data_IF_341876303438
#
_entry.id   IF_341876303438
#
_cell.length_a   1.000
_cell.length_b   1.000
_cell.length_c   1.000
_cell.angle_alpha   90.00
_cell.angle_beta   90.00
_cell.angle_gamma   90.00
#
_symmetry.space_group_name_H-M   'P 1'
#
loop_
_entity.id
_entity.type
_entity.pdbx_description
1 polymer ?
#
# COMPACT_ATOMS: atom_id res chain seq x y z
N UNK A 1 12.92 3.13 -44.87
CA UNK A 1 11.25 4.03 -43.67
C UNK A 1 10.37 3.68 -42.67
N UNK A 2 11.27 1.86 -42.30
CA UNK A 2 10.34 0.98 -41.50
C UNK A 2 10.91 1.82 -39.94
N UNK A 3 11.95 2.03 -39.57
CA UNK A 3 12.72 2.53 -38.33
C UNK A 3 11.72 3.92 -37.81
N UNK A 4 11.37 4.61 -38.37
CA UNK A 4 11.07 6.30 -37.95
C UNK A 4 9.56 5.73 -37.40
N UNK A 5 8.71 4.97 -38.21
CA UNK A 5 7.52 4.17 -38.13
C UNK A 5 6.79 3.87 -37.05
N UNK A 6 8.31 3.52 -36.42
CA UNK A 6 8.46 2.22 -35.00
C UNK A 6 8.60 3.10 -33.95
N UNK A 7 9.91 3.71 -34.01
CA UNK A 7 10.23 4.47 -33.34
C UNK A 7 9.12 5.78 -32.56
N UNK A 8 8.79 6.49 -33.45
CA UNK A 8 8.01 7.55 -33.23
C UNK A 8 6.56 6.94 -32.74
N UNK A 9 5.95 6.18 -32.48
CA UNK A 9 4.91 5.55 -31.76
C UNK A 9 5.37 4.83 -29.79
N UNK A 10 6.46 4.56 -30.12
CA UNK A 10 7.35 4.14 -28.85
C UNK A 10 7.66 5.07 -27.86
N UNK A 11 8.48 6.19 -28.94
CA UNK A 11 8.84 7.94 -27.89
C UNK A 11 7.44 8.62 -27.34
N UNK A 12 6.52 8.42 -28.38
CA UNK A 12 4.99 8.51 -27.53
C UNK A 12 4.18 7.77 -26.66
N UNK A 13 4.45 7.00 -26.24
CA UNK A 13 4.44 5.94 -25.32
C UNK A 13 5.42 6.36 -24.37
N UNK A 14 6.59 6.74 -24.56
CA UNK A 14 7.30 7.16 -23.56
C UNK A 14 6.98 8.67 -22.78
N UNK A 15 6.80 9.77 -23.75
CA UNK A 15 6.35 10.95 -23.42
C UNK A 15 4.90 10.95 -22.90
N UNK A 16 3.89 9.85 -22.16
CA UNK A 16 2.90 9.74 -21.34
C UNK A 16 3.17 10.21 -20.19
N UNK A 17 2.69 11.08 -19.67
CA UNK A 17 3.15 11.25 -18.30
C UNK A 17 2.38 9.89 -17.16
N UNK A 18 2.95 9.76 -16.51
CA UNK A 18 2.08 8.72 -15.92
C UNK A 18 0.91 8.89 -15.07
N UNK A 19 0.23 8.04 -15.05
CA UNK A 19 -1.60 8.56 -14.59
C UNK A 19 -1.30 9.36 -13.45
N UNK A 20 -0.39 9.27 -13.03
CA UNK A 20 -0.16 10.13 -11.18
C UNK A 20 0.51 10.94 -11.44
N UNK A 21 1.15 11.57 -12.47
CA UNK A 21 2.28 12.62 -12.14
C UNK A 21 1.45 14.02 -12.41
N UNK A 22 0.10 13.79 -12.37
CA UNK A 22 -0.70 15.75 -12.40
C UNK A 22 -0.54 15.40 -11.37
N UNK A 23 -0.88 14.38 -10.08
CA UNK A 23 -0.74 14.69 -8.53
C UNK A 23 0.42 14.95 -8.00
N UNK A 24 1.35 13.99 -8.21
CA UNK A 24 3.12 14.38 -7.80
C UNK A 24 3.51 16.06 -8.21
N UNK A 25 3.21 16.21 -9.67
CA UNK A 25 3.53 18.12 -9.81
C UNK A 25 2.91 19.13 -8.91
N UNK A 26 1.31 18.78 -8.45
CA UNK A 26 1.15 19.87 -6.71
C UNK A 26 1.40 19.58 -6.08
N UNK A 27 1.61 17.99 -5.66
CA UNK A 27 2.54 17.66 -4.02
C UNK A 27 3.35 18.09 -4.19
N UNK A 28 4.74 18.54 -5.16
CA UNK A 28 5.95 19.46 -5.10
C UNK A 28 5.60 20.68 -4.34
N UNK A 29 4.88 21.25 -4.77
CA UNK A 29 4.33 22.84 -4.34
C UNK A 29 3.50 22.77 -3.39
N UNK A 30 2.31 22.22 -3.35
CA UNK A 30 1.41 22.06 -2.23
C UNK A 30 1.70 20.91 -1.14
N UNK A 31 1.00 21.36 0.08
CA UNK A 31 0.64 20.21 0.86
C UNK A 31 -0.27 19.03 0.83
N UNK A 32 -1.59 19.29 0.01
CA UNK A 32 -2.49 18.77 -0.17
C UNK A 32 -3.03 18.80 -1.36
N UNK A 33 -3.66 17.99 -2.09
CA UNK A 33 -4.01 17.78 -3.22
C UNK A 33 -5.55 19.06 -3.48
N UNK A 34 -5.47 20.00 -4.07
CA UNK A 34 -7.17 20.84 -4.25
C UNK A 34 -8.01 20.18 -4.38
N UNK A 35 -9.37 20.47 -3.95
CA UNK A 35 -10.46 19.96 -4.48
C UNK A 35 -10.76 18.88 -5.44
N UNK A 36 -10.42 19.60 -6.89
CA UNK A 36 -10.92 19.22 -8.12
C UNK A 36 -10.16 17.97 -8.26
N UNK A 37 -8.34 18.14 -7.96
CA UNK A 37 -7.51 16.61 -7.99
C UNK A 37 -7.51 15.80 -7.41
N UNK A 38 -8.22 16.12 -6.08
CA UNK A 38 -8.65 15.29 -4.68
C UNK A 38 -9.83 14.28 -5.21
N UNK A 39 -10.97 14.97 -5.97
CA UNK A 39 -12.12 14.40 -6.33
C UNK A 39 -11.56 13.34 -7.92
N UNK A 40 -10.98 13.99 -8.64
CA UNK A 40 -10.10 13.26 -9.95
C UNK A 40 -9.12 12.28 -9.39
N UNK A 41 -8.54 11.94 -8.19
CA UNK A 41 -7.54 11.02 -7.57
C UNK A 41 -8.45 9.90 -7.21
N UNK A 42 -9.81 10.44 -6.61
CA UNK A 42 -10.64 9.38 -6.20
C UNK A 42 -11.75 8.76 -7.47
N UNK A 43 -11.71 9.65 -8.62
CA UNK A 43 -12.04 8.49 -9.88
C UNK A 43 -11.36 7.87 -10.98
N UNK A 44 -9.72 7.77 -10.41
CA UNK A 44 -8.43 7.57 -10.83
C UNK A 44 -8.71 6.69 -10.55
N UNK A 45 -8.74 6.23 -9.16
CA UNK A 45 -8.56 4.80 -8.24
C UNK A 45 -9.16 3.90 -8.28
N UNK A 46 -10.68 4.27 -8.90
CA UNK A 46 -11.57 3.27 -9.63
C UNK A 46 -11.17 2.54 -10.81
N UNK A 47 -10.07 2.93 -11.29
CA UNK A 47 -10.21 2.27 -12.75
C UNK A 47 -8.88 1.78 -12.31
N UNK A 48 -8.93 0.40 -14.01
CA UNK A 48 -7.28 -0.01 -13.79
C UNK A 48 -6.60 0.33 -14.01
N UNK A 49 -5.90 1.63 -14.11
CA UNK A 49 -4.83 2.70 -14.04
C UNK A 49 -4.32 2.24 -12.70
N UNK A 50 -5.32 2.16 -11.66
CA UNK A 50 -4.53 2.16 -10.28
C UNK A 50 -3.67 1.36 -10.34
N UNK A 51 -3.28 0.04 -11.09
CA UNK A 51 -2.68 -1.37 -10.99
C UNK A 51 -1.11 -0.57 -11.25
N UNK A 52 -1.34 0.33 -12.31
CA UNK A 52 -0.10 0.83 -13.05
C UNK A 52 0.80 2.00 -11.84
N UNK A 53 -0.14 2.87 -11.35
CA UNK A 53 0.09 3.85 -10.05
C UNK A 53 0.77 2.77 -8.89
N UNK A 54 0.01 1.82 -9.09
CA UNK A 54 1.10 0.97 -7.55
C UNK A 54 2.04 -0.01 -7.59
N UNK A 55 2.57 0.42 -8.89
CA UNK A 55 4.09 -0.42 -9.46
C UNK A 55 5.09 1.20 -9.26
N UNK A 56 4.18 2.12 -9.19
CA UNK A 56 5.62 3.43 -8.94
C UNK A 56 6.02 3.17 -7.97
N UNK A 57 7.21 3.83 -8.15
CA UNK A 57 8.56 4.44 -6.50
C UNK A 57 7.21 5.64 -6.03
N UNK A 58 6.26 5.69 -5.18
CA UNK A 58 5.65 6.51 -4.98
C UNK A 58 6.52 7.50 -3.46
N UNK A 59 6.83 8.23 -3.00
CA UNK A 59 6.97 8.95 -1.57
C UNK A 59 5.80 8.55 -0.83
N UNK A 60 6.60 8.69 0.31
CA UNK A 60 5.59 8.53 2.04
C UNK A 60 4.41 9.37 1.57
N UNK A 61 4.08 10.61 1.15
CA UNK A 61 3.63 11.12 1.27
C UNK A 61 2.40 11.26 0.26
N UNK A 62 2.90 10.76 -1.48
CA UNK A 62 1.99 10.68 -2.31
C UNK A 62 1.15 9.22 -2.24
N UNK A 63 2.14 8.03 -1.35
CA UNK A 63 1.71 7.13 -0.63
C UNK A 63 0.49 7.46 0.08
N UNK A 64 0.22 8.38 1.28
CA UNK A 64 -0.23 8.29 2.24
C UNK A 64 -1.83 9.01 1.03
N UNK A 65 -1.39 9.73 0.27
CA UNK A 65 -2.73 10.28 -0.68
C UNK A 65 -3.53 9.55 -0.79
N UNK A 66 -2.77 8.63 -1.70
CA UNK A 66 -3.18 7.39 -2.90
C UNK A 66 -3.76 6.50 -1.64
N UNK A 67 -3.36 5.80 -0.49
CA UNK A 67 -3.98 5.15 0.42
C UNK A 67 -5.17 5.82 1.29
N UNK A 68 -5.37 7.05 1.44
CA UNK A 68 -6.45 8.04 1.66
C UNK A 68 -7.43 7.72 0.62
N UNK A 69 -7.47 7.57 -0.77
CA UNK A 69 -8.39 8.33 -2.05
C UNK A 69 -8.71 6.32 -2.09
N UNK A 70 -7.90 5.08 -1.67
CA UNK A 70 -8.25 4.27 -1.97
C UNK A 70 -8.88 3.52 -0.87
N UNK A 71 -8.92 3.71 0.32
CA UNK A 71 -10.16 3.62 1.62
C UNK A 71 -11.10 4.23 1.46
N UNK A 72 -11.41 5.88 0.42
CA UNK A 72 -12.32 5.96 0.42
C UNK A 72 -13.50 5.56 -0.62
N UNK A 73 -13.05 4.98 -1.76
CA UNK A 73 -13.54 4.54 -3.25
C UNK A 73 -13.52 3.10 -2.63
N UNK A 74 -14.90 3.03 -3.48
CA UNK A 74 -14.96 1.45 -3.84
C UNK A 74 -14.10 0.73 -4.75
N UNK A 75 -13.53 -0.20 -4.17
CA UNK A 75 -12.25 -1.02 -5.10
C UNK A 75 -12.56 -1.84 -5.80
N UNK A 76 -12.58 -2.39 -6.64
CA UNK A 76 -12.84 -3.49 -7.22
C UNK A 76 -11.48 -4.55 -6.93
N UNK A 77 -11.76 -6.12 -6.91
CA UNK A 77 -10.40 -6.82 -7.17
C UNK A 77 -9.35 -6.34 -6.27
N UNK A 78 -9.43 -5.93 -5.18
CA UNK A 78 -8.62 -6.24 -3.85
C UNK A 78 -7.32 -6.65 -3.79
N UNK A 79 -7.67 -8.16 -3.64
CA UNK A 79 -6.25 -8.69 -3.85
C UNK A 79 -5.56 -8.71 -5.01
N UNK A 80 -5.69 -8.70 -6.10
CA UNK A 80 -4.82 -8.35 -7.16
C UNK A 80 -3.77 -6.86 -6.51
N UNK A 81 -4.55 -5.94 -6.13
CA UNK A 81 -3.99 -5.32 -5.62
C UNK A 81 -2.87 -5.18 -4.36
N UNK A 82 -3.38 -6.10 -3.38
CA UNK A 82 -3.07 -6.65 -2.69
C UNK A 82 -1.00 -7.60 -3.33
N UNK A 83 -1.69 -8.10 -3.93
CA UNK A 83 -0.19 -9.36 -4.60
C UNK A 83 0.58 -7.84 -5.49
N UNK A 84 -0.28 -7.16 -6.33
CA UNK A 84 1.07 -5.93 -6.79
C UNK A 84 1.95 -5.43 -5.81
N UNK A 85 1.35 -5.13 -4.23
CA UNK A 85 1.84 -4.30 -3.39
C UNK A 85 2.96 -4.83 -2.99
N UNK A 86 2.76 -6.83 -2.82
CA UNK A 86 4.06 -7.47 -1.89
C UNK A 86 4.80 -7.95 -3.13
N UNK A 87 4.37 -7.98 -4.50
CA UNK A 87 5.58 -7.69 -5.38
C UNK A 87 6.12 -7.07 -5.52
N UNK A 88 5.74 -5.79 -5.78
CA UNK A 88 6.52 -4.44 -5.48
C UNK A 88 7.81 -4.11 -5.03
N UNK A 89 7.51 -4.41 -3.39
CA UNK A 89 7.80 -4.21 -1.87
C UNK A 89 8.92 -2.91 -1.90
N UNK A 90 7.91 -1.69 -2.11
CA UNK A 90 8.59 0.14 -1.99
C UNK A 90 8.55 -0.05 -1.01
N UNK A 91 8.65 1.07 0.21
CA UNK A 91 8.76 1.44 0.63
C UNK A 91 7.28 2.15 0.79
N UNK A 92 6.73 2.60 -0.16
CA UNK A 92 5.05 2.80 -0.35
C UNK A 92 4.55 1.82 -0.19
N UNK A 93 4.57 0.70 -0.40
CA UNK A 93 3.66 -0.73 -0.49
C UNK A 93 3.22 -0.94 1.13
N UNK A 94 4.30 -0.87 2.37
CA UNK A 94 3.41 -1.22 3.46
C UNK A 94 2.58 -0.24 3.54
N UNK A 95 2.47 1.41 3.79
CA UNK A 95 1.50 2.36 3.37
C UNK A 95 0.80 2.20 3.01
N UNK A 96 0.11 1.63 1.51
CA UNK A 96 -0.64 1.26 0.59
C UNK A 96 -1.80 0.18 1.36
N UNK A 97 -0.23 -1.14 1.74
CA UNK A 97 -1.23 -2.27 2.39
C UNK A 97 -1.61 -1.85 3.69
N UNK A 98 -1.36 -1.07 4.47
CA UNK A 98 -1.97 -0.41 5.81
C UNK A 98 -3.50 0.10 5.25
N UNK A 99 -3.60 0.49 4.57
CA UNK A 99 -4.99 2.01 3.71
C UNK A 99 -6.15 0.62 3.17
N UNK A 100 -5.15 -0.17 3.04
CA UNK A 100 -6.66 -1.45 2.82
C UNK A 100 -6.88 -2.30 3.28
N UNK A 101 -6.07 -2.93 4.46
CA UNK A 101 -6.48 -3.36 5.51
C UNK A 101 -7.29 -2.32 6.42
N UNK A 102 -7.45 -1.55 6.64
CA UNK A 102 -8.08 -0.32 7.25
C UNK A 102 -9.44 -0.23 6.65
N UNK A 103 -9.63 -0.69 5.39
CA UNK A 103 -10.65 -0.53 4.47
C UNK A 103 -12.04 -1.58 5.06
N UNK A 104 -11.23 -2.57 5.99
CA UNK A 104 -12.28 -3.86 6.81
C UNK A 104 -13.06 -4.45 5.57
N UNK A 105 -12.73 -4.11 4.17
CA UNK A 105 -13.34 -5.54 3.45
C UNK A 105 -12.84 -6.91 3.68
N UNK A 106 -14.09 -7.38 3.46
CA UNK A 106 -13.67 -9.31 3.01
C UNK A 106 -12.65 -9.37 2.24
N UNK A 107 -11.62 -9.69 2.23
CA UNK A 107 -9.95 -9.67 1.14
C UNK A 107 -9.39 -11.19 1.97
N UNK A 108 -8.45 -11.58 1.41
CA UNK A 108 -7.45 -12.73 1.42
C UNK A 108 -6.18 -12.01 2.17
N UNK A 109 -6.17 -11.93 3.86
CA UNK A 109 -5.07 -12.03 4.24
C UNK A 109 -4.16 -12.52 4.15
N UNK A 110 -4.47 -13.71 4.03
CA UNK A 110 -2.81 -15.04 3.58
C UNK A 110 -1.86 -14.19 3.38
N UNK A 111 -1.70 -13.92 1.72
CA UNK A 111 -0.91 -13.32 1.18
C UNK A 111 -0.41 -12.28 2.12
N UNK A 112 -0.51 -11.19 2.89
CA UNK A 112 -0.21 -10.30 3.72
C UNK A 112 0.15 -10.85 4.98
N UNK A 113 -0.14 -11.75 5.32
CA UNK A 113 0.46 -12.42 6.32
C UNK A 113 1.91 -13.55 6.02
N UNK A 114 1.74 -14.44 5.12
CA UNK A 114 2.92 -14.40 4.36
C UNK A 114 3.94 -13.81 3.99
N UNK A 115 3.81 -13.17 3.48
CA UNK A 115 4.49 -11.67 2.94
C UNK A 115 5.45 -10.84 4.58
N UNK A 116 4.44 -10.87 5.46
CA UNK A 116 5.14 -10.33 6.91
C UNK A 116 5.95 -11.19 7.45
N UNK A 117 5.70 -12.70 7.64
CA UNK A 117 5.67 -13.47 8.26
C UNK A 117 7.72 -13.92 7.52
N UNK A 118 7.56 -13.99 5.88
CA UNK A 118 8.83 -13.57 5.12
C UNK A 118 9.64 -12.38 5.69
N UNK A 119 9.20 -11.83 5.57
CA UNK A 119 10.13 -10.26 5.57
C UNK A 119 10.79 -10.31 7.61
N UNK A 120 9.89 -10.69 8.38
CA UNK A 120 10.51 -11.02 9.55
C UNK A 120 11.81 -12.13 9.59
N UNK A 121 11.42 -13.55 8.70
CA UNK A 121 12.76 -14.54 8.86
C UNK A 121 13.72 -13.89 8.10
N UNK A 122 13.64 -13.08 7.22
CA UNK A 122 14.66 -12.44 6.44
C UNK A 122 15.66 -10.98 7.36
N UNK A 123 15.45 -11.02 8.73
CA UNK A 123 15.44 -9.79 9.43
C UNK A 123 14.95 -8.82 8.74
N UNK A 124 14.39 -8.26 7.77
CA UNK A 124 14.27 -7.30 7.05
C UNK A 124 13.12 -6.52 7.40
N UNK A 125 12.15 -7.16 8.62
CA UNK A 125 11.19 -6.21 9.30
C UNK A 125 11.82 -4.95 9.59
N UNK A 126 11.07 -3.90 8.52
CA UNK A 126 11.20 -2.51 9.25
C UNK A 126 10.02 -2.06 9.71
N UNK A 127 10.47 -0.64 10.48
CA UNK A 127 9.00 0.07 11.37
C UNK A 127 7.89 0.54 10.68
N UNK A 128 8.27 0.39 9.20
CA UNK A 128 6.60 0.74 8.50
C UNK A 128 6.01 -1.05 8.28
N UNK A 129 6.72 -1.84 8.57
CA UNK A 129 5.71 -3.17 8.25
C UNK A 129 4.89 -3.31 10.46
N UNK A 130 5.57 -2.40 11.18
CA UNK A 130 4.68 -2.61 12.38
C UNK A 130 3.25 -2.02 12.29
N UNK A 131 3.66 -0.65 11.45
CA UNK A 131 2.05 -0.40 11.24
C UNK A 131 0.77 -1.22 10.49
N UNK A 132 1.00 -2.30 9.67
CA UNK A 132 0.49 -3.13 8.66
C UNK A 132 0.31 -4.06 9.74
N UNK A 133 0.78 -4.55 10.71
CA UNK A 133 0.45 -5.91 11.44
C UNK A 133 -0.33 -5.05 12.64
N UNK A 134 -0.36 -3.42 12.88
CA UNK A 134 -1.50 -3.10 13.79
C UNK A 134 -2.29 -2.68 13.20
N UNK A 135 -2.86 -2.59 11.87
CA UNK A 135 -3.81 -2.62 10.87
C UNK A 135 -4.37 -4.13 10.77
N UNK A 136 -2.90 -5.15 10.83
CA UNK A 136 -4.01 -6.48 10.64
C UNK A 136 -4.94 -6.97 11.88
N UNK A 137 -4.19 -6.45 13.27
CA UNK A 137 -4.76 -6.80 14.38
C UNK A 137 -5.95 -6.38 14.76
N UNK A 138 -6.34 -5.17 14.26
CA UNK A 138 -7.78 -3.97 14.23
C UNK A 138 -8.66 -4.20 13.34
N UNK A 139 -8.25 -4.96 12.60
CA UNK A 139 -9.18 -5.51 11.67
C UNK A 139 -9.53 -6.74 11.08
N UNK A 140 -8.64 -7.16 11.58
CA UNK A 140 -7.97 -9.05 11.17
C UNK A 140 -7.70 -9.67 12.24
N UNK A 141 -7.81 -9.54 13.63
CA UNK A 141 -7.35 -10.07 14.61
C UNK A 141 -6.66 -11.07 14.48
N UNK A 142 -8.03 -12.64 14.23
CA UNK A 142 -7.29 -13.96 13.78
C UNK A 142 -5.73 -14.07 12.50
N UNK A 143 -5.76 -12.79 12.13
CA UNK A 143 -4.47 -12.83 10.74
C UNK A 143 -2.92 -12.72 11.92
N UNK A 144 -3.39 -12.61 13.38
CA UNK A 144 -1.88 -12.59 13.46
C UNK A 144 -1.47 -13.60 14.29
N UNK A 145 -0.74 -14.22 13.88
CA UNK A 145 0.12 -15.64 13.91
C UNK A 145 1.26 -15.41 15.44
N UNK A 146 1.31 -16.76 15.51
CA UNK A 146 2.49 -16.55 17.02
C UNK A 146 4.18 -16.29 16.57
N UNK A 147 4.35 -16.69 15.20
CA UNK A 147 5.82 -15.82 14.94
C UNK A 147 5.46 -14.77 14.39
N UNK A 148 4.54 -13.67 14.37
CA UNK A 148 4.41 -12.22 14.44
C UNK A 148 4.49 -11.65 15.88
N UNK A 149 3.89 -12.24 16.75
CA UNK A 149 3.79 -12.12 18.18
C UNK A 149 5.16 -12.49 18.79
N UNK A 150 5.90 -13.32 18.40
CA UNK A 150 7.15 -13.41 18.54
C UNK A 150 8.09 -12.47 18.65
N UNK A 151 7.65 -11.62 16.90
CA UNK A 151 8.24 -10.55 16.44
C UNK A 151 8.52 -9.38 17.18
N UNK A 152 7.05 -9.16 18.25
CA UNK A 152 6.95 -8.24 18.46
C UNK A 152 7.16 -8.29 20.30
N UNK A 153 7.70 -9.56 20.48
CA UNK A 153 8.17 -9.97 22.02
C UNK A 153 9.53 -9.60 21.85
N UNK A 154 10.47 -9.66 21.16
CA UNK A 154 11.63 -9.50 20.67
C UNK A 154 12.01 -8.22 19.94
N UNK A 155 11.42 -7.15 19.99
CA UNK A 155 11.67 -5.82 18.97
C UNK A 155 11.12 -4.58 20.04
N UNK A 156 12.36 -3.91 20.63
CA UNK A 156 11.52 -3.29 21.93
C UNK A 156 11.09 -1.54 20.64
N UNK A 157 9.87 -1.75 20.70
CA UNK A 157 8.78 -0.79 19.92
C UNK A 157 7.99 -0.41 20.66
N UNK A 158 7.25 0.14 20.68
CA UNK A 158 5.92 0.96 21.30
C UNK A 158 4.90 0.63 20.86
N UNK A 159 4.71 0.47 19.25
CA UNK A 159 3.70 0.03 19.02
C UNK A 159 3.65 -1.50 18.58
N UNK A 160 4.97 -2.53 19.50
CA UNK A 160 5.27 -4.03 19.35
C UNK A 160 4.39 -3.86 21.02
N UNK A 161 4.86 -2.83 21.87
CA UNK A 161 4.07 -3.39 22.99
C UNK A 161 2.18 -3.46 23.15
N UNK A 162 2.04 -1.94 22.07
CA UNK A 162 0.96 -2.01 21.65
C UNK A 162 0.13 -2.76 20.97
N UNK A 163 0.98 -3.82 20.48
CA UNK A 163 0.72 -4.92 19.92
C UNK A 163 -0.24 -5.66 20.59
N UNK A 164 0.85 -6.43 21.40
CA UNK A 164 0.96 -7.39 22.66
C UNK A 164 -0.24 -6.99 23.33
N UNK A 165 -0.23 -6.28 24.01
CA UNK A 165 -1.23 -6.00 24.89
C UNK A 165 -2.62 -6.01 24.63
N UNK A 166 -2.76 -5.64 23.17
CA UNK A 166 -4.65 -5.91 22.56
C UNK A 166 -4.78 -7.43 21.71
N UNK A 167 -3.08 -8.23 21.86
CA UNK A 167 -3.86 -8.88 21.07
C UNK A 167 -3.80 -9.97 22.57
N UNK A 168 -3.71 -9.57 23.87
CA UNK A 168 -3.77 -10.36 24.98
C UNK A 168 -5.75 -10.39 25.08
N UNK A 169 -6.40 -9.09 25.08
CA UNK A 169 -7.55 -9.03 25.14
C UNK A 169 -8.83 -9.83 24.23
N UNK A 170 -7.72 -10.41 22.87
CA UNK A 170 -8.57 -10.88 22.02
C UNK A 170 -8.24 -12.21 21.80
N UNK A 171 -7.93 -13.08 23.00
CA UNK A 171 -6.71 -14.67 22.96
C UNK A 171 -7.88 -14.94 24.21
N UNK A 172 -8.58 -14.03 25.41
CA UNK A 172 -9.69 -14.64 26.24
C UNK A 172 -11.06 -14.71 25.29
#
# INVERSE_FOLDING_TARGET
MHLANRIIPMLRQLDQPSDFQLYRDILKSNTKLPAYEWASLCKLVKTNKVYNILRMNLSSREAEILGNALKKMSLNKVDDMIDILIKTNHKSSSILLKYIIEKKKKIDIRPIQNYLEEQITQGDAKFRMLKVIFALLKNYPNSITPKILDFCHTTDHPICREILESAMDVIE
#
